data_IF_524446134848
#
_entry.id   IF_524446134848
#
_cell.length_a   1.000
_cell.length_b   1.000
_cell.length_c   1.000
_cell.angle_alpha   90.00
_cell.angle_beta   90.00
_cell.angle_gamma   90.00
#
_symmetry.space_group_name_H-M   'P 1'
#
loop_
_entity.id
_entity.type
_entity.pdbx_description
1 polymer ?
#
# COMPACT_ATOMS: atom_id res chain seq x y z
N UNK A 1 3.44 15.35 10.11
CA UNK A 1 3.58 15.37 8.54
C UNK A 1 4.73 15.47 7.98
N UNK A 2 5.17 16.36 8.04
CA UNK A 2 6.51 16.84 7.11
C UNK A 2 7.44 15.47 7.15
N UNK A 3 7.98 15.23 8.05
CA UNK A 3 8.68 14.10 7.66
C UNK A 3 8.21 12.54 7.21
N UNK A 4 7.35 12.49 7.00
CA UNK A 4 6.37 11.25 6.52
C UNK A 4 6.39 11.53 4.89
N UNK A 5 6.25 13.14 4.44
CA UNK A 5 5.81 13.61 2.91
C UNK A 5 8.24 13.67 2.69
N UNK A 6 8.80 13.89 3.61
CA UNK A 6 10.11 14.04 2.80
C UNK A 6 10.74 12.57 2.77
N UNK A 7 10.40 11.34 3.78
CA UNK A 7 10.38 9.99 3.24
C UNK A 7 9.76 9.55 1.98
N UNK A 8 8.45 9.98 1.95
CA UNK A 8 7.94 9.74 0.30
C UNK A 8 8.29 10.34 -0.56
N UNK A 9 9.32 11.31 -0.77
CA UNK A 9 10.33 12.36 -1.74
C UNK A 9 10.99 11.69 -1.89
N UNK A 10 11.84 11.09 -0.42
CA UNK A 10 13.36 10.47 -0.53
C UNK A 10 13.49 9.12 -1.60
N UNK A 11 12.10 8.27 -1.06
CA UNK A 11 11.60 7.11 -1.99
C UNK A 11 11.71 7.23 -3.14
N UNK A 12 10.85 8.48 -3.86
CA UNK A 12 10.48 8.66 -4.93
C UNK A 12 11.76 9.01 -5.93
N UNK A 13 12.84 9.98 -5.67
CA UNK A 13 13.74 10.30 -5.83
C UNK A 13 15.25 9.78 -5.50
N UNK A 14 14.51 8.70 -4.75
CA UNK A 14 16.22 8.23 -4.39
C UNK A 14 17.32 8.70 -3.91
N UNK A 15 16.94 9.52 -2.94
CA UNK A 15 17.77 10.60 -2.14
C UNK A 15 18.84 10.26 -1.13
N UNK A 16 18.69 8.78 -0.88
CA UNK A 16 19.45 7.87 0.48
C UNK A 16 19.30 8.66 1.62
N UNK A 17 18.58 9.30 2.01
CA UNK A 17 18.42 10.24 2.80
C UNK A 17 18.01 9.59 4.19
N UNK A 18 17.32 8.48 4.33
CA UNK A 18 16.62 7.23 5.15
C UNK A 18 16.91 6.50 4.72
N UNK A 19 17.31 4.95 5.90
CA UNK A 19 17.27 3.94 5.67
C UNK A 19 16.25 3.28 4.59
N UNK A 20 16.02 3.17 3.45
CA UNK A 20 15.24 2.76 3.20
C UNK A 20 15.12 1.86 1.53
N UNK A 21 14.89 0.61 1.51
CA UNK A 21 14.95 -0.52 0.31
C UNK A 21 14.13 0.49 -0.56
N UNK A 22 14.45 0.88 -1.78
CA UNK A 22 14.09 1.19 -2.87
C UNK A 22 13.58 0.09 -3.95
N UNK A 23 13.81 -1.07 -3.91
CA UNK A 23 13.15 -2.05 -4.45
C UNK A 23 11.80 -2.39 -4.16
N UNK A 24 11.25 -2.16 -3.13
CA UNK A 24 10.18 -1.88 -2.56
C UNK A 24 9.31 -1.25 -2.14
N UNK A 25 7.85 -1.06 -1.81
CA UNK A 25 6.69 -0.12 -2.28
C UNK A 25 7.01 0.22 -0.66
N UNK A 26 6.02 1.01 0.09
CA UNK A 26 5.44 1.61 1.08
C UNK A 26 4.12 0.70 1.38
N UNK A 27 3.91 0.76 2.55
CA UNK A 27 2.94 0.69 3.51
C UNK A 27 2.83 1.46 4.82
N UNK A 28 1.98 2.96 5.11
CA UNK A 28 1.56 3.33 5.70
C UNK A 28 1.03 2.64 7.09
N UNK A 29 1.11 2.44 8.20
CA UNK A 29 0.58 2.35 8.91
C UNK A 29 0.17 3.07 10.40
N UNK A 30 -0.73 3.37 11.00
CA UNK A 30 -1.43 4.09 11.78
C UNK A 30 -2.98 4.35 12.17
N UNK A 31 -2.96 4.88 13.07
CA UNK A 31 -4.40 4.74 13.49
C UNK A 31 -5.08 5.65 12.44
N UNK A 32 -6.83 5.41 12.66
CA UNK A 32 -7.61 6.11 11.95
C UNK A 32 -7.46 7.54 12.29
N UNK A 33 -7.58 8.42 10.42
CA UNK A 33 -7.62 9.92 10.90
C UNK A 33 -6.51 10.98 10.73
N UNK A 34 -5.23 9.98 10.42
CA UNK A 34 -3.89 10.21 10.17
C UNK A 34 -3.44 10.60 9.09
N UNK A 35 -4.00 10.60 8.36
CA UNK A 35 -3.79 10.98 7.07
C UNK A 35 -3.15 10.28 5.81
N UNK A 36 -3.25 9.22 6.31
CA UNK A 36 -2.52 7.71 5.74
C UNK A 36 -2.57 7.99 4.06
N UNK A 37 -4.39 8.28 3.83
CA UNK A 37 -5.04 8.33 2.59
C UNK A 37 -4.69 9.16 1.87
N UNK A 38 -4.52 10.38 2.36
CA UNK A 38 -4.31 11.53 1.76
C UNK A 38 -2.32 11.72 1.33
N UNK A 39 -1.50 11.08 2.25
CA UNK A 39 -0.70 11.07 1.95
C UNK A 39 -0.18 10.11 0.52
N UNK A 40 -0.63 8.97 0.35
CA UNK A 40 -1.10 8.74 -0.69
C UNK A 40 -1.71 8.90 -2.29
N UNK A 41 -2.56 9.78 -1.81
CA UNK A 41 -2.98 10.83 -2.54
C UNK A 41 -1.84 12.05 -3.25
N UNK A 42 -0.97 12.31 -2.60
CA UNK A 42 -0.18 13.00 -2.67
C UNK A 42 0.56 12.88 -3.61
N UNK A 43 1.56 11.43 -3.17
CA UNK A 43 2.48 10.34 -3.46
C UNK A 43 1.54 10.24 -5.11
N UNK A 44 0.16 9.52 -5.63
CA UNK A 44 0.25 9.45 -6.55
C UNK A 44 0.05 10.76 -7.49
N UNK A 45 -0.10 11.86 -7.15
CA UNK A 45 0.17 13.07 -8.14
C UNK A 45 1.35 13.46 -8.45
N UNK A 46 2.32 12.92 -7.33
CA UNK A 46 3.97 13.39 -8.14
C UNK A 46 3.99 12.21 -8.54
N UNK A 47 3.79 11.33 -9.03
CA UNK A 47 3.72 10.14 -9.38
C UNK A 47 3.01 10.22 -10.99
N UNK A 48 2.57 11.53 -11.40
CA UNK A 48 1.78 11.83 -12.91
C UNK A 48 2.29 12.85 -13.30
N UNK A 49 3.42 13.36 -12.78
CA UNK A 49 4.59 14.19 -13.13
C UNK A 49 5.37 13.27 -13.85
N UNK A 50 5.80 13.74 -14.92
CA UNK A 50 6.37 12.34 -16.22
C UNK A 50 7.55 12.58 -16.16
N UNK A 51 8.57 12.70 -14.75
CA UNK A 51 10.06 11.94 -14.48
C UNK A 51 9.64 10.53 -13.99
N UNK A 52 10.81 10.14 -14.71
CA UNK A 52 11.28 8.58 -14.53
C UNK A 52 11.63 8.84 -13.17
N UNK A 53 11.36 7.92 -11.80
CA UNK A 53 11.72 7.59 -10.88
C UNK A 53 13.14 6.42 -10.87
N UNK A 54 14.01 7.11 -10.82
CA UNK A 54 15.77 6.36 -11.08
C UNK A 54 15.30 5.34 -9.48
N UNK A 55 15.98 3.98 -9.40
CA UNK A 55 16.22 3.15 -8.79
C UNK A 55 17.35 2.76 -8.26
N UNK A 56 18.11 2.01 -7.11
CA UNK A 56 19.41 1.73 -6.71
C UNK A 56 20.25 0.91 -7.84
N UNK A 57 19.37 0.73 -9.18
CA UNK A 57 20.03 -0.44 -9.84
C UNK A 57 20.31 0.57 -11.47
N UNK A 58 19.95 2.06 -11.46
CA UNK A 58 19.90 2.24 -13.05
C UNK A 58 18.82 2.08 -13.55
N UNK A 59 17.90 1.21 -13.02
CA UNK A 59 16.43 1.02 -13.82
C UNK A 59 15.37 2.30 -13.43
N UNK A 60 14.89 3.32 -14.88
CA UNK A 60 14.02 3.67 -14.60
C UNK A 60 12.81 3.40 -14.49
N UNK A 61 11.33 3.48 -13.76
CA UNK A 61 10.29 3.19 -13.42
C UNK A 61 9.54 4.16 -13.77
N UNK A 62 8.31 4.22 -14.53
CA UNK A 62 7.25 5.05 -14.40
C UNK A 62 6.36 4.39 -13.36
N UNK A 63 5.81 5.11 -12.23
CA UNK A 63 5.33 4.71 -11.23
C UNK A 63 4.22 5.25 -11.33
N UNK A 64 3.01 4.59 -11.75
CA UNK A 64 1.48 4.69 -11.59
C UNK A 64 0.86 4.07 -11.33
N UNK A 65 0.84 4.19 -9.55
CA UNK A 65 -0.36 3.44 -8.68
C UNK A 65 -1.19 3.38 -9.19
N UNK A 66 -2.15 2.52 -9.38
CA UNK A 66 -3.40 2.09 -9.56
C UNK A 66 -4.01 2.47 -8.05
N UNK A 67 -4.23 3.02 -7.22
CA UNK A 67 -5.19 3.13 -6.13
C UNK A 67 -7.00 2.08 -6.50
N UNK A 68 -7.10 1.46 -5.24
CA UNK A 68 -8.22 0.11 -4.95
C UNK A 68 -8.45 0.10 -3.42
N UNK A 69 -9.20 0.34 -2.74
CA UNK A 69 -9.92 -0.44 -1.48
C UNK A 69 -9.64 -2.11 -1.20
N UNK A 70 -9.04 -2.47 0.03
CA UNK A 70 -9.30 -4.03 0.25
C UNK A 70 -10.80 -4.20 0.42
N UNK A 71 -11.67 -3.69 0.59
CA UNK A 71 -12.47 -4.31 0.91
C UNK A 71 -13.27 -4.07 -1.03
N UNK A 72 -13.35 -3.39 -1.38
CA UNK A 72 -13.26 -3.27 -3.03
C UNK A 72 -12.87 -4.65 -3.40
N UNK A 73 -11.58 -5.55 -3.11
CA UNK A 73 -10.74 -6.06 -3.78
C UNK A 73 -11.58 -7.73 -3.24
N UNK A 74 -12.14 -7.52 -2.28
CA UNK A 74 -12.46 -8.76 -1.76
C UNK A 74 -14.31 -8.52 -2.10
N UNK A 75 -14.67 -7.75 -2.36
CA UNK A 75 -15.94 -7.43 -3.02
C UNK A 75 -16.45 -8.11 -4.40
N UNK A 76 -14.70 -7.83 -5.32
CA UNK A 76 -14.87 -8.36 -6.53
C UNK A 76 -14.53 -10.03 -6.44
N UNK A 77 -13.40 -10.09 -5.57
CA UNK A 77 -13.36 -11.83 -5.53
C UNK A 77 -14.69 -12.19 -5.08
N UNK A 78 -15.71 -11.90 -4.78
CA UNK A 78 -16.87 -12.75 -3.91
C UNK A 78 -18.04 -12.86 -4.88
N UNK A 79 -17.91 -11.67 -6.00
CA UNK A 79 -18.39 -11.65 -6.96
C UNK A 79 -18.11 -12.83 -8.24
N UNK A 80 -16.42 -12.30 -8.52
CA UNK A 80 -16.32 -12.78 -9.55
C UNK A 80 -15.10 -13.86 -9.67
N UNK A 81 -14.78 -14.54 -8.25
CA UNK A 81 -13.30 -15.21 -7.94
C UNK A 81 -12.39 -14.26 -8.28
N UNK A 82 -11.37 -15.75 -8.62
CA UNK A 82 -9.99 -14.86 -9.13
C UNK A 82 -9.80 -14.32 -10.48
N UNK A 83 -10.82 -14.32 -11.23
CA UNK A 83 -10.73 -13.88 -12.33
C UNK A 83 -11.00 -12.37 -12.43
N UNK A 84 -11.61 -11.83 -11.15
CA UNK A 84 -11.73 -10.29 -10.70
C UNK A 84 -10.97 -10.27 -10.36
N UNK A 85 -9.93 -10.60 -9.91
CA UNK A 85 -8.43 -10.51 -9.46
C UNK A 85 -7.75 -10.13 -10.34
N UNK A 86 -7.50 -10.58 -11.52
CA UNK A 86 -6.00 -10.77 -12.32
C UNK A 86 -5.92 -9.47 -12.99
N UNK A 87 -6.57 -8.78 -12.83
CA UNK A 87 -5.42 -7.15 -12.88
C UNK A 87 -4.77 -6.72 -11.96
N UNK A 88 -5.21 -6.89 -10.77
CA UNK A 88 -4.35 -6.63 -9.64
C UNK A 88 -2.73 -7.24 -9.64
N UNK A 89 -2.92 -8.47 -10.40
CA UNK A 89 -1.87 -10.04 -10.29
C UNK A 89 -0.53 -9.14 -11.10
N UNK A 90 -1.19 -7.89 -12.08
CA UNK A 90 -0.10 -7.70 -13.73
C UNK A 90 0.20 -6.68 -13.35
N UNK A 91 -0.43 -5.66 -12.68
CA UNK A 91 -0.41 -4.00 -12.51
C UNK A 91 0.95 -3.72 -12.44
N UNK A 92 1.85 -3.03 -12.73
CA UNK A 92 3.09 -2.67 -12.82
C UNK A 92 3.61 -1.98 -11.33
N UNK A 93 2.27 -1.07 -11.13
CA UNK A 93 2.25 -0.67 -9.41
C UNK A 93 0.95 -0.62 -8.85
N UNK A 94 0.78 -1.09 -7.49
CA UNK A 94 -0.71 -1.32 -7.59
C UNK A 94 -0.69 -0.36 -5.44
N UNK A 95 -1.79 0.08 -5.36
CA UNK A 95 -1.54 0.67 -4.07
C UNK A 95 -3.09 0.07 -3.10
N UNK A 96 -3.19 -0.67 -2.46
CA UNK A 96 -4.29 -0.98 -1.93
C UNK A 96 -4.31 -0.13 -0.49
N UNK A 97 -5.51 0.58 -0.55
CA UNK A 97 -5.90 1.31 0.48
C UNK A 97 -6.81 0.60 2.01
N UNK A 98 -6.54 0.34 2.89
CA UNK A 98 -7.17 0.41 4.34
C UNK A 98 -6.70 -1.30 4.13
N UNK A 99 -5.75 -2.16 3.88
CA UNK A 99 -4.97 -3.16 4.07
C UNK A 99 -5.34 -4.18 5.77
N UNK A 100 -6.62 -4.56 5.61
CA UNK A 100 -7.10 -5.61 7.13
C UNK A 100 -8.11 -5.40 7.34
N UNK A 101 -9.04 -4.14 6.43
CA UNK A 101 -10.08 -4.02 6.39
C UNK A 101 -10.95 -4.33 5.79
N UNK A 102 -10.82 -5.24 5.02
CA UNK A 102 -11.52 -6.49 4.04
C UNK A 102 -12.15 -7.51 4.84
N UNK A 103 -13.40 -7.74 5.14
CA UNK A 103 -13.74 -9.12 5.43
C UNK A 103 -12.86 -10.15 4.80
N UNK A 104 -12.55 -11.64 5.48
CA UNK A 104 -12.43 -12.82 5.19
C UNK A 104 -13.46 -13.31 4.36
N UNK A 105 -13.15 -13.33 2.67
CA UNK A 105 -14.44 -14.11 2.15
C UNK A 105 -14.56 -15.32 1.84
N UNK A 106 -15.64 -16.38 1.93
CA UNK A 106 -15.55 -17.46 1.90
C UNK A 106 -15.99 -17.90 0.50
N UNK A 107 -15.04 -18.64 -0.44
CA UNK A 107 -15.12 -18.94 -1.23
C UNK A 107 -15.02 -20.59 -1.65
N UNK A 108 -16.37 -21.07 -2.37
CA UNK A 108 -16.45 -22.72 -1.96
C UNK A 108 -16.17 -23.71 -0.62
N UNK A 109 -16.20 -22.65 0.66
CA UNK A 109 -16.32 -23.53 1.78
C UNK A 109 -14.80 -23.15 2.68
N UNK A 110 -13.94 -22.13 1.81
CA UNK A 110 -12.26 -21.90 2.45
C UNK A 110 -12.27 -20.39 2.69
N UNK A 111 -12.13 -20.47 3.90
CA UNK A 111 -11.52 -18.61 4.33
C UNK A 111 -10.29 -18.62 3.75
N UNK A 112 -10.30 -17.54 2.35
CA UNK A 112 -9.66 -17.08 1.52
C UNK A 112 -9.73 -15.63 1.93
N UNK A 113 -7.97 -15.09 1.99
CA UNK A 113 -7.99 -13.88 1.98
C UNK A 113 -7.74 -12.99 0.45
N UNK A 114 -8.11 -12.60 -0.31
CA UNK A 114 -8.01 -11.92 -1.66
C UNK A 114 -6.45 -11.43 -1.51
N UNK A 115 -6.49 -10.63 -0.47
CA UNK A 115 -5.19 -9.63 -0.16
C UNK A 115 -3.93 -10.52 -0.09
N UNK A 116 -4.25 -11.79 0.93
CA UNK A 116 -3.22 -12.55 0.83
C UNK A 116 -2.43 -13.18 -0.38
N UNK A 117 -3.52 -13.36 -1.13
CA UNK A 117 -3.08 -14.00 -2.90
C UNK A 117 -2.35 -12.89 -3.66
N UNK A 118 -3.20 -11.77 -3.97
CA UNK A 118 -2.67 -10.83 -4.71
C UNK A 118 -1.29 -10.35 -4.12
N UNK A 119 -0.75 -10.14 -2.35
CA UNK A 119 0.21 -10.24 -2.38
C UNK A 119 1.54 -11.23 -2.69
N UNK A 120 0.69 -12.21 -2.81
CA UNK A 120 1.71 -13.57 -2.58
C UNK A 120 2.33 -13.60 -4.57
N UNK A 121 1.40 -12.99 -5.31
CA UNK A 121 1.84 -13.23 -6.51
C UNK A 121 2.32 -12.16 -6.92
N UNK A 122 2.25 -11.11 -6.42
CA UNK A 122 2.69 -9.95 -6.54
C UNK A 122 4.47 -9.57 -6.23
N UNK A 123 4.39 -10.39 -5.40
CA UNK A 123 5.65 -10.72 -4.53
C UNK A 123 6.94 -11.74 -5.22
N UNK A 124 6.10 -12.56 -6.12
CA UNK A 124 6.51 -13.79 -7.10
C UNK A 124 7.50 -12.92 -8.66
N UNK A 125 5.91 -12.14 -8.86
CA UNK A 125 6.77 -11.31 -9.85
C UNK A 125 7.79 -9.79 -9.76
N UNK A 126 7.76 -9.70 -8.69
CA UNK A 126 8.67 -8.52 -7.96
C UNK A 126 7.55 -7.22 -8.41
N UNK A 127 6.29 -7.02 -8.33
CA UNK A 127 5.72 -6.00 -8.85
C UNK A 127 5.50 -4.43 -7.61
N UNK A 128 5.97 -3.70 -7.92
CA UNK A 128 5.47 -2.45 -6.95
C UNK A 128 4.28 -2.42 -6.27
N UNK A 129 4.11 -2.99 -5.01
CA UNK A 129 3.13 -2.71 -3.95
C UNK A 129 3.36 -1.31 -3.21
N UNK A 130 2.19 -0.34 -3.11
CA UNK A 130 2.15 0.26 -2.10
C UNK A 130 0.80 0.05 -1.14
N UNK A 131 0.77 0.90 -0.03
CA UNK A 131 -0.63 0.00 0.90
C UNK A 131 -0.84 1.28 1.93
N UNK A 132 -2.06 1.29 2.50
CA UNK A 132 -2.25 2.03 3.87
C UNK A 132 -2.82 0.94 4.69
N UNK A 133 -2.63 1.03 6.24
CA UNK A 133 -3.52 -0.23 7.32
C UNK A 133 -3.41 0.62 8.71
N UNK A 134 -4.56 0.49 8.89
CA UNK A 134 -4.91 0.88 10.59
C UNK A 134 -4.71 -0.28 11.50
N UNK A 135 -4.45 -1.45 10.92
CA UNK A 135 -4.20 -2.63 11.87
C UNK A 135 -3.05 -2.19 12.70
N UNK A 136 -2.88 -2.64 14.08
CA UNK A 136 -1.82 -2.30 14.53
C UNK A 136 -0.62 -3.50 14.34
N UNK A 137 -1.27 -4.61 14.18
CA UNK A 137 -0.75 -6.40 14.38
C UNK A 137 -1.25 -6.60 13.19
N UNK A 138 -0.76 -6.99 12.11
CA UNK A 138 -1.04 -7.68 10.45
C UNK A 138 -0.96 -9.17 11.36
N UNK A 139 -0.41 -9.65 12.01
CA UNK A 139 -0.43 -11.00 12.85
C UNK A 139 -1.75 -11.18 13.16
N UNK A 140 -2.17 -10.28 13.87
CA UNK A 140 -3.78 -10.88 14.34
C UNK A 140 -4.94 -10.77 13.16
N UNK A 141 -4.29 -9.98 12.20
CA UNK A 141 -5.66 -10.63 10.79
C UNK A 141 -5.12 -12.07 9.69
N UNK A 142 -3.48 -11.19 9.45
CA UNK A 142 -3.26 -12.45 8.62
C UNK A 142 -2.31 -13.82 9.04
N UNK A 143 -2.12 -15.06 8.62
CA UNK A 143 -1.04 -15.60 9.48
C UNK A 143 0.40 -15.34 9.05
N UNK A 144 0.80 -16.38 9.86
CA UNK A 144 3.08 -15.55 9.70
C UNK A 144 3.35 -15.38 8.47
N UNK A 145 3.02 -16.31 7.49
CA UNK A 145 3.51 -16.75 6.62
C UNK A 145 3.21 -15.15 5.46
N UNK A 146 1.92 -14.54 5.29
CA UNK A 146 1.17 -13.48 5.24
C UNK A 146 2.41 -12.08 5.36
N UNK A 147 2.05 -12.26 6.71
CA UNK A 147 3.08 -11.08 7.36
C UNK A 147 4.61 -10.96 6.91
N UNK A 148 5.03 -12.28 6.74
CA UNK A 148 6.67 -12.12 5.91
C UNK A 148 6.51 -11.79 5.14
N UNK A 149 5.58 -11.90 4.04
CA UNK A 149 5.78 -11.38 2.76
C UNK A 149 5.48 -10.10 2.70
N UNK A 150 4.19 -9.59 3.30
CA UNK A 150 4.04 -7.97 3.63
C UNK A 150 5.63 -7.20 3.82
N UNK A 151 6.30 -7.84 5.12
CA UNK A 151 8.01 -7.33 5.33
C UNK A 151 8.85 -7.44 4.01
N UNK A 152 8.24 -8.49 3.16
CA UNK A 152 9.75 -8.84 2.10
C UNK A 152 8.95 -7.87 0.95
N UNK A 153 7.90 -7.05 0.81
CA UNK A 153 7.57 -6.20 -0.37
C UNK A 153 7.19 -4.56 -0.02
N UNK A 154 7.16 -4.49 1.28
CA UNK A 154 7.14 -2.95 1.85
C UNK A 154 8.00 -2.93 2.70
N UNK A 155 8.68 -1.23 2.55
CA UNK A 155 9.24 -0.46 3.48
C UNK A 155 7.57 -0.49 4.69
N UNK A 156 7.88 -0.66 5.63
CA UNK A 156 6.58 0.07 6.89
C UNK A 156 7.42 0.93 7.43
N UNK A 157 6.37 2.48 7.07
CA UNK A 157 6.64 3.57 7.46
C UNK A 157 5.24 3.60 8.54
N UNK A 158 5.52 4.09 10.27
CA UNK A 158 4.67 4.68 11.25
C UNK A 158 4.55 6.02 11.15
N UNK A 159 3.10 6.35 10.90
CA UNK A 159 2.59 8.15 11.22
C UNK A 159 2.07 8.02 13.11
N UNK A 160 3.09 8.43 13.57
CA UNK A 160 2.63 8.68 14.87
C UNK A 160 3.05 10.27 15.22
N UNK A 161 1.63 10.77 15.09
CA UNK A 161 1.07 11.96 15.21
C UNK A 161 -0.60 11.87 16.22
N UNK A 162 -0.50 12.42 17.32
CA UNK A 162 -1.42 12.58 17.98
C UNK A 162 -3.17 13.15 17.13
N UNK A 163 -2.49 13.89 16.54
CA UNK A 163 -3.78 14.66 15.56
C UNK A 163 -4.70 13.76 14.87
N UNK A 164 -6.09 14.04 14.92
CA UNK A 164 -6.93 13.14 14.14
C UNK A 164 -7.55 13.97 13.01
N UNK A 165 -6.95 14.12 11.88
CA UNK A 165 -7.27 15.49 10.86
C UNK A 165 -8.67 15.24 10.44
N UNK A 166 -9.74 14.54 10.55
CA UNK A 166 -10.95 14.29 10.71
C UNK A 166 -12.09 15.06 11.71
N UNK A 167 -11.52 15.02 12.92
CA UNK A 167 -11.90 15.82 13.89
C UNK A 167 -11.51 17.01 14.06
N UNK A 168 -10.43 18.03 13.68
CA UNK A 168 -10.48 18.96 13.62
C UNK A 168 -11.16 20.02 12.83
N UNK A 169 -12.36 20.69 13.08
CA UNK A 169 -12.85 21.61 12.55
C UNK A 169 -11.86 22.39 11.01
N UNK A 170 -12.59 22.66 9.98
CA UNK A 170 -11.99 23.30 8.80
C UNK A 170 -11.34 24.99 9.56
N UNK A 171 -10.05 25.05 9.69
CA UNK A 171 -9.82 26.08 9.97
C UNK A 171 -10.04 27.02 8.57
N UNK A 172 -10.94 27.52 8.16
CA UNK A 172 -11.13 28.27 6.90
C UNK A 172 -10.06 29.80 7.21
N UNK A 173 -9.16 30.12 6.91
CA UNK A 173 -8.14 31.42 6.82
C UNK A 173 -9.28 31.88 5.70
#
# INVERSE_FOLDING_TARGET
>A
MCNEVEKIIDWLYVCNKFETDYTKGILIKGTTGKGKTFLFDVFSDLCKIDEPVYISTGKTRNIRPIKVNARQIASEFSKQGWEGLERYFTMNSLLIDDIGAEQQSNHYGNKVSAITEIIDRREEKNLLTFGTTNCEKLSEIYDDRTVSRIASIFNIWYIENDVDYRMEPNKTA
#
